data_IF_979081489311
#
_entry.id   IF_979081489311
#
_cell.length_a   1.000
_cell.length_b   1.000
_cell.length_c   1.000
_cell.angle_alpha   90.00
_cell.angle_beta   90.00
_cell.angle_gamma   90.00
#
_symmetry.space_group_name_H-M   'P 1'
#
loop_
_entity.id
_entity.type
_entity.pdbx_description
1 polymer ?
#
# COMPACT_ATOMS: atom_id res chain seq x y z
N UNK A 1 -12.79 36.55 -77.43
CA UNK A 1 -12.12 36.01 -76.89
C UNK A 1 -12.90 36.09 -75.25
N UNK A 2 -13.17 35.53 -74.68
CA UNK A 2 -13.73 35.46 -73.44
C UNK A 2 -12.76 34.56 -72.26
N UNK A 3 -11.81 35.00 -71.60
CA UNK A 3 -11.35 34.31 -70.27
C UNK A 3 -12.06 34.10 -68.96
N UNK A 4 -12.30 32.89 -69.12
CA UNK A 4 -12.79 32.29 -68.13
C UNK A 4 -11.46 32.08 -66.88
N UNK A 5 -12.26 33.20 -65.49
CA UNK A 5 -11.55 32.59 -64.35
C UNK A 5 -11.93 31.59 -63.60
N UNK A 6 -11.09 30.45 -63.76
CA UNK A 6 -11.94 29.61 -62.33
C UNK A 6 -11.74 29.88 -61.32
N UNK A 7 -12.73 30.00 -60.15
CA UNK A 7 -11.62 30.18 -58.80
C UNK A 7 -11.62 28.63 -58.38
N UNK A 8 -10.83 28.15 -57.92
CA UNK A 8 -10.93 26.80 -56.87
C UNK A 8 -10.93 27.28 -55.78
N UNK A 9 -11.99 26.85 -55.15
CA UNK A 9 -12.08 26.88 -53.21
C UNK A 9 -11.63 25.73 -53.12
N UNK A 10 -10.32 26.50 -52.11
CA UNK A 10 -9.80 24.63 -51.16
C UNK A 10 -10.61 24.78 -49.75
N UNK A 11 -11.03 23.87 -49.86
CA UNK A 11 -11.70 23.77 -48.40
C UNK A 11 -10.33 23.15 -47.52
N UNK A 12 -10.18 23.47 -46.61
CA UNK A 12 -9.70 23.54 -45.39
C UNK A 12 -9.92 22.91 -44.34
N UNK A 13 -10.08 21.19 -44.52
CA UNK A 13 -10.42 20.22 -43.67
C UNK A 13 -9.14 20.85 -42.42
N UNK A 14 -9.95 21.85 -41.20
CA UNK A 14 -8.62 21.42 -39.90
C UNK A 14 -9.72 20.31 -39.53
N UNK A 15 -8.35 19.47 -39.50
CA UNK A 15 -8.35 18.22 -38.13
C UNK A 15 -8.02 19.07 -37.06
N UNK A 16 -9.21 19.45 -36.08
CA UNK A 16 -8.85 19.75 -34.61
C UNK A 16 -8.00 18.75 -34.50
N UNK A 17 -6.51 18.86 -34.19
CA UNK A 17 -6.37 17.93 -33.07
C UNK A 17 -6.77 18.52 -31.27
N UNK A 18 -7.76 17.68 -30.92
CA UNK A 18 -8.05 17.83 -29.92
C UNK A 18 -6.53 17.22 -29.17
N UNK A 19 -6.19 18.00 -28.57
CA UNK A 19 -5.00 17.96 -27.87
C UNK A 19 -5.44 16.89 -26.42
N UNK A 20 -5.29 16.19 -26.29
CA UNK A 20 -5.16 15.24 -25.35
C UNK A 20 -5.12 15.89 -23.97
N UNK A 21 -6.22 16.39 -23.78
CA UNK A 21 -6.03 17.17 -22.16
C UNK A 21 -4.55 16.18 -21.16
N UNK A 22 -4.07 16.73 -21.10
CA UNK A 22 -2.93 15.89 -20.24
C UNK A 22 -3.74 15.73 -19.11
N UNK A 23 -3.51 14.65 -18.18
CA UNK A 23 -4.55 14.05 -17.28
C UNK A 23 -4.05 14.40 -16.15
N UNK A 24 -3.93 14.96 -15.51
CA UNK A 24 -3.44 15.93 -14.07
C UNK A 24 -4.45 14.86 -13.05
N UNK A 25 -3.45 13.41 -12.45
CA UNK A 25 -3.97 12.57 -11.37
C UNK A 25 -4.47 13.53 -10.56
N UNK A 26 -3.71 14.34 -9.94
CA UNK A 26 -3.60 15.24 -8.60
C UNK A 26 -5.18 15.97 -8.57
N UNK A 27 -5.79 15.75 -9.58
CA UNK A 27 -7.11 16.85 -10.28
C UNK A 27 -8.25 15.63 -9.07
N UNK A 28 -8.34 14.58 -9.12
CA UNK A 28 -9.26 13.63 -9.04
C UNK A 28 -9.52 13.78 -7.61
N UNK A 29 -9.06 13.54 -6.39
CA UNK A 29 -9.08 13.58 -5.04
C UNK A 29 -7.79 14.50 -4.58
N UNK A 30 -6.62 14.41 -4.50
CA UNK A 30 -5.81 14.87 -3.94
C UNK A 30 -5.57 16.71 -3.62
N UNK A 31 -6.85 17.05 -3.39
CA UNK A 31 -6.77 18.49 -3.69
C UNK A 31 -6.71 19.01 -1.93
N UNK A 32 -5.90 20.33 -1.78
CA UNK A 32 -5.47 20.76 -0.46
C UNK A 32 -7.17 20.88 0.19
N UNK A 33 -7.22 20.38 1.85
CA UNK A 33 -7.92 20.80 2.38
C UNK A 33 -8.59 19.59 2.49
N UNK A 34 -8.67 18.25 1.29
CA UNK A 34 -9.59 17.08 0.43
C UNK A 34 -8.81 16.09 2.05
N UNK A 35 -9.96 14.79 1.70
CA UNK A 35 -9.71 13.40 2.65
C UNK A 35 -8.30 12.62 3.00
N UNK A 36 -7.42 13.60 2.15
CA UNK A 36 -6.07 12.68 2.22
C UNK A 36 -4.96 13.95 2.55
N UNK A 37 -5.47 15.39 2.86
CA UNK A 37 -4.60 16.42 3.19
C UNK A 37 -4.22 15.89 4.82
N UNK A 38 -2.77 16.39 5.16
CA UNK A 38 -2.05 15.91 6.28
C UNK A 38 -2.17 16.96 7.04
N UNK A 39 -2.71 17.84 6.80
CA UNK A 39 -2.40 19.05 8.21
C UNK A 39 -3.82 19.04 8.41
N UNK A 40 -4.73 18.16 8.33
CA UNK A 40 -5.92 17.85 9.05
C UNK A 40 -6.45 16.75 9.36
N UNK A 41 -7.21 16.24 10.71
CA UNK A 41 -7.83 14.98 11.11
C UNK A 41 -9.25 15.43 10.35
N UNK A 42 -9.78 14.77 9.25
CA UNK A 42 -11.42 14.87 8.91
C UNK A 42 -11.89 14.13 9.71
N UNK A 43 -13.52 14.29 9.81
CA UNK A 43 -14.44 13.41 10.57
C UNK A 43 -15.40 13.24 10.12
N UNK A 44 -15.80 11.76 10.02
CA UNK A 44 -16.93 10.98 9.20
C UNK A 44 -17.66 10.61 9.84
N UNK A 45 -18.83 10.45 9.97
CA UNK A 45 -19.92 9.93 10.72
C UNK A 45 -20.56 9.11 9.90
N UNK A 46 -21.35 7.86 10.55
CA UNK A 46 -21.91 6.52 9.46
C UNK A 46 -22.79 6.11 10.68
N UNK A 47 -24.00 6.19 10.30
CA UNK A 47 -25.24 5.89 10.77
C UNK A 47 -25.79 4.31 10.00
N UNK A 48 -26.01 3.63 10.37
CA UNK A 48 -27.33 2.69 10.00
C UNK A 48 -28.42 2.32 10.45
N UNK A 49 -29.17 2.28 9.48
CA UNK A 49 -30.47 1.78 9.80
C UNK A 49 -30.86 0.67 10.87
N UNK A 50 -30.34 -0.31 10.41
CA UNK A 50 -30.72 -1.73 11.11
C UNK A 50 -29.68 -1.16 12.77
N UNK A 51 -29.85 -1.73 13.91
CA UNK A 51 -29.55 -1.41 15.03
C UNK A 51 -28.63 -2.35 15.24
N UNK A 52 -28.92 -3.84 15.16
CA UNK A 52 -27.79 -5.00 14.68
C UNK A 52 -26.70 -5.23 14.00
N UNK A 53 -26.93 -3.41 13.01
CA UNK A 53 -25.38 -3.77 12.16
C UNK A 53 -24.33 -4.58 12.25
N UNK A 54 -23.39 -4.17 13.60
CA UNK A 54 -22.56 -4.87 14.09
C UNK A 54 -22.49 -6.50 13.44
N UNK A 55 -23.34 -7.07 14.43
CA UNK A 55 -23.64 -8.48 14.32
C UNK A 55 -24.05 -9.21 12.61
N UNK A 56 -24.17 -8.50 12.23
CA UNK A 56 -24.68 -8.69 10.62
C UNK A 56 -23.35 -8.39 9.73
N UNK A 57 -22.68 -7.48 10.10
CA UNK A 57 -20.64 -7.17 9.26
C UNK A 57 -19.88 -7.95 9.93
N UNK A 58 -19.96 -8.42 11.52
CA UNK A 58 -19.37 -9.57 11.64
C UNK A 58 -19.49 -10.56 11.22
N UNK A 59 -20.75 -11.08 11.27
CA UNK A 59 -21.12 -12.50 10.45
C UNK A 59 -20.90 -12.45 8.54
N UNK A 60 -20.81 -11.11 7.97
CA UNK A 60 -20.80 -11.45 6.48
C UNK A 60 -19.25 -11.56 6.77
N UNK A 61 -18.36 -10.69 7.13
CA UNK A 61 -16.56 -11.04 7.20
C UNK A 61 -16.58 -11.99 7.21
N UNK A 62 -17.01 -13.33 7.96
CA UNK A 62 -16.64 -14.86 7.89
C UNK A 62 -17.59 -15.67 6.96
N UNK A 63 -18.51 -15.07 6.52
CA UNK A 63 -19.57 -15.74 5.35
C UNK A 63 -19.74 -15.02 3.90
N UNK A 64 -19.43 -14.24 4.10
CA UNK A 64 -20.24 -13.47 3.13
C UNK A 64 -18.74 -12.08 2.90
N UNK A 65 -18.03 -12.34 2.74
CA UNK A 65 -16.40 -11.26 2.75
C UNK A 65 -16.59 -10.10 1.50
N UNK A 66 -17.77 -10.48 0.81
CA UNK A 66 -17.72 -9.67 -0.18
C UNK A 66 -19.12 -8.53 -0.21
N UNK A 67 -20.15 -9.15 0.53
CA UNK A 67 -21.35 -8.15 1.41
C UNK A 67 -21.32 -6.91 2.20
N UNK A 68 -22.28 -6.10 1.58
CA UNK A 68 -22.31 -4.88 2.50
C UNK A 68 -24.01 -4.54 2.98
N UNK A 69 -23.67 -3.75 3.83
CA UNK A 69 -24.57 -3.47 4.10
C UNK A 69 -25.01 -1.71 3.97
N UNK A 70 -25.96 -1.11 3.71
CA UNK A 70 -26.52 0.32 3.61
C UNK A 70 -26.32 1.21 4.87
N UNK A 71 -25.53 2.18 4.71
CA UNK A 71 -25.72 3.16 6.12
C UNK A 71 -25.67 4.99 5.30
N UNK A 72 -26.12 5.60 5.97
CA UNK A 72 -25.79 6.87 5.61
C UNK A 72 -24.46 7.71 6.13
N UNK A 73 -23.59 8.33 5.50
CA UNK A 73 -22.38 8.59 5.70
C UNK A 73 -22.41 10.04 5.56
N UNK A 74 -22.40 11.08 6.74
CA UNK A 74 -21.71 12.31 6.52
C UNK A 74 -20.67 12.75 6.64
N UNK A 75 -19.82 13.52 5.83
CA UNK A 75 -18.56 14.04 6.02
C UNK A 75 -18.96 15.73 5.36
N UNK A 76 -17.86 16.59 5.80
CA UNK A 76 -17.83 17.93 6.07
C UNK A 76 -19.20 18.56 5.38
N UNK A 77 -20.04 18.52 6.13
CA UNK A 77 -21.50 18.86 6.19
C UNK A 77 -22.56 18.32 5.09
N UNK A 78 -21.83 17.14 3.99
CA UNK A 78 -22.53 16.74 3.01
C UNK A 78 -23.23 15.75 3.99
N UNK A 79 -24.17 15.18 3.14
CA UNK A 79 -24.42 13.72 3.19
C UNK A 79 -24.67 13.17 2.49
N UNK A 80 -24.58 11.46 2.45
CA UNK A 80 -24.07 10.21 1.55
C UNK A 80 -24.93 9.23 1.83
N UNK A 81 -26.72 8.97 1.63
CA UNK A 81 -27.41 8.08 1.43
C UNK A 81 -26.56 7.04 1.09
N UNK A 82 -27.11 5.16 1.74
CA UNK A 82 -26.56 3.60 0.47
C UNK A 82 -25.99 3.72 0.55
N UNK A 83 -24.65 4.60 1.05
CA UNK A 83 -23.33 3.87 0.93
C UNK A 83 -22.60 2.50 1.82
N UNK A 84 -22.32 1.78 0.98
CA UNK A 84 -21.82 0.23 1.28
C UNK A 84 -20.94 0.08 2.29
N UNK A 85 -21.59 -0.62 3.35
CA UNK A 85 -20.39 -0.44 4.46
C UNK A 85 -19.68 -2.19 4.78
N UNK A 86 -18.64 -2.66 4.95
CA UNK A 86 -18.54 -3.43 5.63
C UNK A 86 -16.48 -3.56 6.19
N UNK A 87 -16.70 -4.68 6.92
CA UNK A 87 -15.71 -4.67 7.83
C UNK A 87 -14.28 -5.29 6.45
N UNK A 88 -13.23 -4.88 7.20
CA UNK A 88 -12.06 -5.31 6.18
C UNK A 88 -10.71 -6.05 7.18
N UNK A 89 -9.87 -6.11 6.84
CA UNK A 89 -8.65 -6.74 7.33
C UNK A 89 -8.56 -8.68 7.85
N UNK A 90 -7.38 -8.89 8.31
CA UNK A 90 -7.31 -9.97 9.11
C UNK A 90 -6.86 -10.01 10.48
N UNK A 91 -5.58 -10.30 10.96
CA UNK A 91 -5.42 -9.67 11.94
C UNK A 91 -5.78 -8.37 13.00
N UNK A 92 -5.83 -7.58 12.33
CA UNK A 92 -6.10 -6.57 12.79
C UNK A 92 -7.77 -6.59 12.51
N UNK A 93 -8.55 -6.95 12.38
CA UNK A 93 -9.91 -7.57 12.64
C UNK A 93 -10.37 -8.41 14.02
N UNK A 94 -9.30 -9.50 13.57
CA UNK A 94 -9.63 -11.11 14.47
C UNK A 94 -9.31 -10.30 15.73
N UNK A 95 -8.43 -9.86 16.27
CA UNK A 95 -7.45 -9.84 17.22
C UNK A 95 -8.81 -8.84 18.00
N UNK A 96 -8.57 -7.75 17.45
CA UNK A 96 -9.54 -6.67 18.56
C UNK A 96 -10.76 -6.99 18.70
N UNK A 97 -11.26 -7.36 17.61
CA UNK A 97 -13.43 -8.47 17.82
C UNK A 97 -13.17 -9.21 18.66
N UNK A 98 -11.85 -10.19 18.95
CA UNK A 98 -12.38 -11.30 19.94
C UNK A 98 -12.10 -10.88 21.26
N UNK A 99 -11.20 -9.36 21.64
CA UNK A 99 -11.00 -8.92 22.47
C UNK A 99 -12.23 -8.06 23.15
N UNK A 100 -13.48 -8.01 22.50
CA UNK A 100 -14.75 -7.36 22.11
C UNK A 100 -14.64 -5.86 22.59
N UNK A 101 -12.96 -5.72 21.41
CA UNK A 101 -13.31 -3.79 21.55
C UNK A 101 -14.12 -3.80 19.74
N UNK A 102 -14.93 -2.47 20.05
CA UNK A 102 -15.48 -2.17 18.58
C UNK A 102 -14.90 -1.66 17.60
N UNK A 103 -13.42 -0.99 17.42
CA UNK A 103 -12.77 -0.43 17.00
C UNK A 103 -11.87 -1.59 16.04
N UNK A 104 -13.09 -1.92 15.04
CA UNK A 104 -12.26 -2.80 14.00
C UNK A 104 -12.24 -2.26 12.47
N UNK A 105 -11.38 -2.01 11.69
CA UNK A 105 -11.28 -1.68 10.09
C UNK A 105 -12.69 -1.82 9.15
N UNK A 106 -12.85 -0.30 9.27
CA UNK A 106 -14.01 -0.84 7.83
C UNK A 106 -13.62 -0.30 6.07
N UNK A 107 -14.27 -0.72 5.41
CA UNK A 107 -14.10 -0.62 4.15
C UNK A 107 -15.71 0.30 3.49
N UNK A 108 -15.60 1.33 2.88
CA UNK A 108 -16.90 2.53 2.69
C UNK A 108 -16.34 1.80 1.23
N UNK A 109 -17.83 1.85 0.68
CA UNK A 109 -17.74 2.06 -1.22
C UNK A 109 -19.09 3.07 -1.19
N UNK A 110 -18.87 3.98 -1.85
CA UNK A 110 -19.40 5.14 -2.54
C UNK A 110 -20.75 5.10 -3.11
N UNK A 111 -20.16 4.48 -4.15
CA UNK A 111 -21.14 3.76 -5.15
C UNK A 111 -21.73 2.54 -4.95
N UNK A 112 -21.81 2.02 -4.18
CA UNK A 112 -22.26 0.60 -4.12
C UNK A 112 -23.77 0.30 -4.69
N UNK A 113 -24.65 1.22 -3.98
CA UNK A 113 -26.23 1.35 -4.15
C UNK A 113 -26.49 2.25 -5.01
N UNK A 114 -25.63 3.14 -4.72
CA UNK A 114 -26.48 4.92 -5.56
C UNK A 114 -25.02 4.95 -6.54
N UNK A 115 -24.90 4.45 -8.07
CA UNK A 115 -23.95 4.63 -8.93
C UNK A 115 -23.16 5.72 -8.80
N UNK A 116 -23.58 6.95 -9.28
CA UNK A 116 -23.22 8.00 -9.09
C UNK A 116 -22.14 8.90 -7.82
N UNK A 117 -22.63 8.06 -6.98
CA UNK A 117 -21.83 8.86 -5.28
C UNK A 117 -20.73 8.44 -5.63
N UNK A 118 -20.04 9.71 -4.88
CA UNK A 118 -18.65 9.79 -4.65
C UNK A 118 -18.18 10.76 -3.33
N UNK A 119 -16.71 10.43 -2.81
CA UNK A 119 -16.88 11.67 -2.02
C UNK A 119 -15.74 11.94 -1.94
N UNK A 120 -15.19 13.48 -2.31
CA UNK A 120 -14.24 14.05 -3.16
C UNK A 120 -13.58 13.25 -4.60
N UNK A 121 -14.86 12.69 -5.36
CA UNK A 121 -14.35 11.90 -6.37
C UNK A 121 -14.15 10.32 -5.74
N UNK A 122 -13.99 10.14 -4.49
CA UNK A 122 -13.52 8.67 -4.18
C UNK A 122 -14.78 7.48 -4.45
N UNK A 123 -14.41 6.87 -4.56
CA UNK A 123 -15.41 5.71 -4.47
C UNK A 123 -15.60 4.50 -2.95
N UNK A 124 -14.03 4.85 -2.91
CA UNK A 124 -13.78 4.09 -1.44
C UNK A 124 -13.16 4.40 -0.82
N UNK A 125 -13.44 4.05 0.40
CA UNK A 125 -12.80 4.71 1.62
C UNK A 125 -12.03 3.18 2.33
N UNK A 126 -11.07 3.12 2.91
CA UNK A 126 -10.31 2.48 3.33
C UNK A 126 -10.11 2.87 5.06
N UNK A 127 -10.67 2.04 6.07
CA UNK A 127 -10.31 2.47 7.26
C UNK A 127 -9.30 1.37 7.82
N UNK A 128 -8.40 1.85 8.45
CA UNK A 128 -7.44 1.07 9.07
C UNK A 128 -7.57 1.18 10.88
N UNK A 129 -7.91 0.58 11.94
CA UNK A 129 -8.02 0.77 12.88
C UNK A 129 -6.19 1.08 13.91
N UNK A 130 -5.54 1.10 12.96
CA UNK A 130 -3.93 1.16 13.66
C UNK A 130 -3.65 0.19 14.73
N UNK A 131 -3.84 -1.13 14.65
CA UNK A 131 -3.83 -2.30 15.84
C UNK A 131 -2.59 -2.39 15.62
N UNK A 132 -1.68 -2.48 14.98
CA UNK A 132 -0.38 -2.96 15.04
C UNK A 132 0.74 -1.36 14.52
N UNK A 133 0.21 0.24 15.26
CA UNK A 133 1.00 1.39 15.33
C UNK A 133 0.15 2.22 16.07
N UNK A 134 0.97 1.66 17.36
CA UNK A 134 0.74 3.23 18.51
C UNK A 134 0.85 4.12 18.12
N UNK A 135 1.95 4.35 17.24
CA UNK A 135 1.93 6.08 16.81
C UNK A 135 0.86 7.01 15.97
N UNK A 136 0.21 6.07 15.01
CA UNK A 136 -0.37 5.95 14.01
C UNK A 136 0.10 6.68 12.58
N UNK A 137 1.52 6.98 12.55
CA UNK A 137 2.34 7.57 11.98
C UNK A 137 2.76 6.77 11.07
N UNK A 138 3.05 4.96 11.47
CA UNK A 138 4.35 4.49 10.20
C UNK A 138 3.38 4.15 9.00
N UNK A 139 2.00 3.97 8.74
CA UNK A 139 1.74 3.77 7.58
C UNK A 139 1.85 5.35 6.54
N UNK A 140 1.62 5.89 6.99
CA UNK A 140 1.95 7.57 6.82
C UNK A 140 2.96 7.61 6.33
N UNK A 141 4.02 7.72 7.25
CA UNK A 141 5.54 7.62 6.89
C UNK A 141 6.38 7.25 5.46
N UNK A 142 6.01 5.46 6.10
CA UNK A 142 6.06 4.62 4.97
C UNK A 142 5.47 5.12 3.61
N UNK A 143 4.62 5.55 3.66
CA UNK A 143 3.43 5.55 2.56
C UNK A 143 4.24 6.36 1.73
N UNK A 144 4.50 7.59 2.48
CA UNK A 144 5.25 9.11 2.10
C UNK A 144 6.35 8.66 1.40
N UNK A 145 7.53 7.75 2.15
CA UNK A 145 8.61 7.68 1.47
C UNK A 145 8.13 6.86 0.61
N UNK A 146 7.73 5.66 0.35
CA UNK A 146 7.14 4.91 -1.12
C UNK A 146 7.13 6.00 -2.20
N UNK A 147 5.90 6.71 -2.56
CA UNK A 147 5.42 7.46 -3.10
C UNK A 147 6.33 8.61 -3.52
N UNK A 148 7.90 8.81 -3.02
CA UNK A 148 8.89 9.32 -3.97
C UNK A 148 9.44 8.55 -4.91
N UNK A 149 9.28 7.61 -4.96
CA UNK A 149 9.65 6.46 -5.91
C UNK A 149 9.56 5.11 -6.49
N UNK A 150 8.00 5.59 -6.41
CA UNK A 150 6.50 4.34 -6.97
C UNK A 150 5.07 4.72 -6.32
N UNK A 151 4.80 4.23 -7.36
CA UNK A 151 3.08 4.27 -7.50
C UNK A 151 2.58 3.81 -6.08
N UNK A 152 2.09 4.68 -5.38
CA UNK A 152 2.00 3.80 -3.91
C UNK A 152 0.43 4.57 -3.35
N UNK A 153 -0.32 4.00 -2.33
CA UNK A 153 -1.55 4.38 -2.35
C UNK A 153 -1.04 5.49 -1.02
N UNK A 154 -1.83 6.65 -1.33
CA UNK A 154 -1.54 7.74 -0.24
C UNK A 154 -2.73 7.22 0.64
N UNK A 155 -2.33 7.77 2.04
CA UNK A 155 -2.94 7.85 3.84
C UNK A 155 -2.91 9.07 4.36
N UNK A 156 -3.74 8.86 5.29
CA UNK A 156 -4.21 10.03 6.06
C UNK A 156 -4.87 9.74 7.14
N UNK A 157 -5.36 10.66 8.43
CA UNK A 157 -6.16 10.18 8.77
C UNK A 157 -7.60 11.09 9.55
N UNK A 158 -8.49 9.93 9.55
CA UNK A 158 -9.56 10.19 9.78
C UNK A 158 -10.36 9.77 11.29
N UNK A 159 -11.04 11.02 11.93
CA UNK A 159 -11.64 10.75 12.78
C UNK A 159 -13.23 9.91 12.01
N UNK A 160 -13.50 8.91 13.08
CA UNK A 160 -14.61 7.68 12.82
C UNK A 160 -15.98 8.03 14.12
N UNK A 161 -16.95 8.48 13.38
CA UNK A 161 -18.48 8.17 14.61
C UNK A 161 -18.81 7.35 14.38
N UNK A 162 -19.58 6.45 14.74
CA UNK A 162 -20.15 5.44 14.77
C UNK A 162 -21.64 5.51 15.28
N UNK A 163 -23.31 5.93 14.65
CA UNK A 163 -24.38 5.77 15.94
C UNK A 163 -23.95 7.30 16.69
N UNK A 164 -23.63 8.12 16.08
CA UNK A 164 -23.01 9.39 16.74
C UNK A 164 -22.66 9.50 17.98
N UNK A 165 -21.42 8.06 18.47
CA UNK A 165 -20.37 7.82 19.16
C UNK A 165 -19.23 7.96 18.47
N UNK A 166 -18.02 8.55 18.81
CA UNK A 166 -16.93 8.58 18.23
C UNK A 166 -16.48 7.11 18.72
N UNK A 167 -16.01 6.81 17.52
CA UNK A 167 -15.48 5.29 17.56
C UNK A 167 -13.71 5.42 17.36
N UNK A 168 -13.14 6.41 17.05
CA UNK A 168 -11.98 6.16 17.16
C UNK A 168 -11.25 6.85 16.24
N UNK A 169 -10.24 7.32 16.32
CA UNK A 169 -8.95 7.29 15.25
C UNK A 169 -8.66 6.58 14.19
N UNK A 170 -8.77 6.73 13.04
CA UNK A 170 -7.96 5.72 11.87
C UNK A 170 -7.25 6.29 10.68
N UNK A 171 -6.38 5.47 10.42
CA UNK A 171 -5.89 5.71 9.22
C UNK A 171 -6.53 5.60 7.49
N UNK A 172 -6.42 6.07 6.81
CA UNK A 172 -7.59 6.23 6.08
C UNK A 172 -6.74 5.99 4.35
N UNK A 173 -6.61 4.88 4.09
CA UNK A 173 -5.43 4.33 2.81
C UNK A 173 -6.29 4.50 2.40
N UNK A 174 -5.64 5.14 0.63
CA UNK A 174 -6.01 5.29 -0.62
C UNK A 174 -6.39 3.38 -1.40
N UNK A 175 -7.72 2.97 -1.97
CA UNK A 175 -7.73 2.00 -2.54
C UNK A 175 -6.77 1.92 -3.66
N UNK A 176 -5.99 0.36 -3.75
CA UNK A 176 -5.89 0.16 -5.19
C UNK A 176 -6.66 -0.41 -5.93
N UNK A 177 -7.48 0.08 -7.12
CA UNK A 177 -8.76 -0.19 -7.83
C UNK A 177 -8.30 0.59 -9.24
N UNK A 178 -9.71 0.82 -9.82
CA UNK A 178 -9.14 1.83 -11.18
C UNK A 178 -9.18 2.97 -10.74
N UNK A 179 -9.52 3.54 -10.15
CA UNK A 179 -9.13 4.99 -9.73
C UNK A 179 -7.93 5.07 -9.60
N UNK A 180 -7.32 4.40 -8.68
CA UNK A 180 -5.97 4.65 -8.60
C UNK A 180 -5.08 4.14 -9.58
N UNK A 181 -4.87 3.35 -10.32
CA UNK A 181 -4.74 2.56 -11.78
C UNK A 181 -4.57 3.45 -12.56
N UNK A 182 -5.96 4.55 -12.67
CA UNK A 182 -5.97 5.59 -13.66
C UNK A 182 -5.03 7.22 -13.24
N UNK A 183 -5.40 7.34 -11.93
CA UNK A 183 -4.37 7.93 -11.59
C UNK A 183 -2.96 7.92 -11.67
N UNK A 184 -2.18 6.98 -11.63
CA UNK A 184 -0.90 6.29 -11.37
C UNK A 184 -0.14 6.01 -13.09
N UNK A 185 -0.68 5.31 -13.73
CA UNK A 185 -0.39 4.95 -14.54
C UNK A 185 -1.17 5.63 -16.29
N UNK A 186 -2.26 6.10 -15.72
CA UNK A 186 -3.03 6.95 -16.68
C UNK A 186 -4.46 5.85 -17.68
N UNK A 187 -4.19 4.87 -17.48
CA UNK A 187 -4.84 3.57 -17.72
C UNK A 187 -5.40 2.64 -16.42
N UNK A 188 -6.19 1.70 -16.86
CA UNK A 188 -7.31 1.17 -15.25
C UNK A 188 -7.73 -0.22 -16.00
N UNK A 189 -7.79 -1.01 -17.44
CA UNK A 189 -8.10 -1.95 -17.37
C UNK A 189 -7.27 -3.51 -17.91
N UNK A 190 -6.25 -2.94 -17.47
CA UNK A 190 -5.17 -4.00 -17.60
C UNK A 190 -5.60 -5.00 -16.33
N UNK A 191 -4.47 -6.09 -16.24
CA UNK A 191 -4.67 -7.18 -15.17
C UNK A 191 -4.60 -6.53 -13.83
N UNK A 192 -5.09 -6.51 -13.14
CA UNK A 192 -4.92 -6.08 -11.34
C UNK A 192 -4.97 -7.89 -10.78
N UNK A 193 -3.78 -7.85 -10.09
CA UNK A 193 -3.69 -8.97 -9.06
C UNK A 193 -3.37 -8.66 -7.68
N UNK A 194 -4.41 -8.97 -6.32
CA UNK A 194 -3.52 -8.58 -5.29
C UNK A 194 -2.94 -9.86 -4.88
N UNK A 195 -1.59 -9.41 -4.35
CA UNK A 195 -0.59 -10.44 -4.14
C UNK A 195 -0.62 -10.93 -2.33
N UNK A 196 -1.80 -11.68 -1.88
CA UNK A 196 -2.47 -11.73 -0.61
C UNK A 196 -2.95 -13.10 -0.18
N UNK A 197 -2.60 -13.50 0.52
CA UNK A 197 -3.71 -14.90 1.12
C UNK A 197 -4.97 -14.45 1.30
N UNK A 198 -5.80 -15.10 0.26
CA UNK A 198 -7.25 -15.03 0.15
C UNK A 198 -8.03 -15.52 1.60
N UNK A 199 -7.79 -16.56 2.44
CA UNK A 199 -8.29 -16.23 3.77
C UNK A 199 -7.44 -15.81 4.61
N UNK A 200 -8.96 -15.49 5.85
CA UNK A 200 -8.74 -14.44 6.54
C UNK A 200 -7.98 -15.90 7.94
N UNK A 201 -7.02 -14.90 8.46
CA UNK A 201 -6.45 -15.93 9.64
C UNK A 201 -6.97 -15.07 11.15
N UNK A 202 -8.24 -15.93 11.28
CA UNK A 202 -8.91 -16.04 12.71
C UNK A 202 -8.97 -16.74 13.44
N UNK A 203 -8.17 -17.27 14.88
CA UNK A 203 -8.83 -18.15 15.06
C UNK A 203 -7.72 -19.05 15.24
N UNK A 204 -7.76 -20.46 15.04
CA UNK A 204 -7.32 -21.51 14.98
C UNK A 204 -7.00 -21.45 12.97
N UNK A 205 -7.48 -20.87 12.26
CA UNK A 205 -7.47 -20.64 11.14
C UNK A 205 -6.02 -20.25 10.60
N UNK A 206 -5.12 -20.98 9.78
CA UNK A 206 -3.74 -20.04 9.57
C UNK A 206 -4.02 -19.88 7.91
N UNK A 207 -3.54 -18.74 8.15
CA UNK A 207 -4.20 -18.38 6.70
C UNK A 207 -2.89 -19.50 5.36
N UNK A 208 -3.53 -19.91 4.24
CA UNK A 208 -2.71 -21.07 3.43
C UNK A 208 -2.89 -20.01 2.05
N UNK A 209 -1.46 -19.90 1.97
CA UNK A 209 -0.84 -19.62 0.48
C UNK A 209 0.29 -18.27 0.97
N UNK A 210 1.23 -18.13 0.20
CA UNK A 210 2.49 -17.53 0.18
C UNK A 210 2.48 -16.83 -1.41
N UNK A 211 1.92 -15.73 -1.97
CA UNK A 211 2.26 -15.05 -3.54
C UNK A 211 3.49 -15.13 -3.04
N UNK A 212 4.39 -15.71 -3.15
CA UNK A 212 5.86 -15.72 -3.59
C UNK A 212 6.36 -15.99 -4.68
N UNK A 213 5.69 -15.85 -5.76
CA UNK A 213 5.82 -16.59 -6.83
C UNK A 213 6.60 -17.84 -7.68
N UNK A 214 6.80 -18.77 -6.89
CA UNK A 214 6.95 -19.75 -7.42
C UNK A 214 6.18 -20.50 -7.76
N UNK A 215 6.62 -21.47 -8.86
CA UNK A 215 5.85 -22.52 -9.85
C UNK A 215 6.02 -23.52 -8.82
N UNK A 216 4.20 -23.20 -8.94
CA UNK A 216 3.17 -24.28 -8.46
C UNK A 216 2.68 -25.24 -9.54
N UNK A 217 3.28 -25.31 -10.73
CA UNK A 217 2.59 -26.48 -11.57
C UNK A 217 1.89 -25.03 -12.95
N UNK A 218 1.27 -25.59 -14.25
CA UNK A 218 0.33 -25.21 -15.07
C UNK A 218 -1.00 -25.06 -14.50
N UNK A 219 -1.58 -25.71 -13.45
CA UNK A 219 -2.57 -25.55 -13.06
C UNK A 219 -2.90 -24.26 -11.89
N UNK A 220 -3.57 -22.96 -12.26
CA UNK A 220 -3.99 -21.98 -12.10
C UNK A 220 -4.51 -22.06 -10.72
N UNK A 221 -5.53 -23.14 -10.44
CA UNK A 221 -5.41 -23.52 -9.07
C UNK A 221 -4.98 -23.85 -7.87
N UNK A 222 -3.65 -24.07 -8.24
CA UNK A 222 -2.39 -24.26 -7.49
C UNK A 222 -2.32 -22.80 -6.13
N UNK A 223 -2.94 -21.66 -7.51
CA UNK A 223 -2.28 -20.71 -6.71
C UNK A 223 -3.95 -19.56 -6.08
N UNK A 224 -4.50 -20.30 -6.12
CA UNK A 224 -5.97 -19.13 -5.43
C UNK A 224 -6.06 -18.92 -4.09
N UNK A 225 -5.17 -19.70 -3.41
CA UNK A 225 -5.17 -19.67 -1.94
C UNK A 225 -4.24 -17.87 -1.85
N UNK A 226 -2.82 -17.77 -2.49
CA UNK A 226 -1.96 -16.83 -2.35
C UNK A 226 -2.23 -15.77 -3.51
N UNK A 227 -3.38 -15.68 -4.47
CA UNK A 227 -3.46 -14.42 -5.55
C UNK A 227 -4.86 -14.09 -5.75
N UNK A 228 -5.33 -12.96 -5.38
CA UNK A 228 -6.94 -12.68 -6.00
C UNK A 228 -6.69 -11.61 -6.88
N UNK A 229 -7.44 -12.18 -8.17
CA UNK A 229 -7.43 -11.36 -9.75
C UNK A 229 -8.65 -10.65 -9.68
N UNK A 230 -8.40 -9.66 -9.71
CA UNK A 230 -9.45 -7.82 -9.11
C UNK A 230 -9.74 -7.70 -10.82
N UNK A 231 -9.41 -8.14 -11.72
CA UNK A 231 -9.80 -8.03 -13.15
C UNK A 231 -10.66 -9.11 -13.50
N UNK A 232 -11.62 -8.55 -14.85
CA UNK A 232 -12.27 -10.05 -15.34
C UNK A 232 -11.38 -10.91 -15.87
N UNK A 233 -10.66 -10.96 -15.94
CA UNK A 233 -9.23 -11.69 -16.24
C UNK A 233 -8.06 -11.78 -15.81
N UNK A 234 -7.10 -12.38 -16.14
CA UNK A 234 -5.56 -12.53 -15.01
C UNK A 234 -4.90 -13.58 -15.21
N UNK A 235 -5.34 -15.12 -14.62
CA UNK A 235 -4.66 -16.24 -14.56
C UNK A 235 -3.64 -16.24 -15.09
N UNK A 236 -3.89 -16.35 -16.97
CA UNK A 236 -2.97 -16.52 -17.73
C UNK A 236 -2.00 -16.14 -17.83
N UNK A 237 -2.07 -14.41 -17.29
CA UNK A 237 -1.01 -13.29 -17.51
C UNK A 237 -0.21 -13.71 -16.29
N UNK A 238 -1.00 -14.03 -15.05
CA UNK A 238 -0.28 -14.28 -13.71
C UNK A 238 0.44 -15.26 -13.80
N UNK A 239 0.49 -16.49 -14.48
CA UNK A 239 0.71 -17.77 -14.58
C UNK A 239 2.18 -17.80 -15.42
N UNK A 240 1.81 -16.80 -16.50
CA UNK A 240 2.93 -16.20 -17.78
C UNK A 240 4.51 -15.57 -16.82
N UNK A 241 4.05 -15.01 -16.38
CA UNK A 241 4.79 -14.05 -15.48
C UNK A 241 5.60 -14.87 -14.11
N UNK A 242 4.76 -15.97 -13.56
CA UNK A 242 5.31 -16.99 -12.57
C UNK A 242 6.69 -17.87 -13.53
N UNK A 243 6.05 -18.50 -14.87
CA UNK A 243 6.23 -19.69 -15.50
C UNK A 243 7.86 -18.86 -16.27
N UNK A 244 7.59 -17.39 -16.53
CA UNK A 244 9.16 -16.78 -17.06
C UNK A 244 9.95 -16.39 -15.52
N UNK A 245 9.56 -16.06 -14.34
CA UNK A 245 10.44 -15.86 -13.16
C UNK A 245 11.33 -17.25 -12.99
N UNK A 246 10.91 -18.14 -13.38
CA UNK A 246 11.50 -19.63 -12.90
C UNK A 246 12.00 -20.25 -13.72
N UNK A 247 11.67 -20.14 -15.18
CA UNK A 247 12.01 -20.78 -16.03
C UNK A 247 12.74 -20.15 -17.20
N UNK A 248 12.10 -18.58 -17.85
CA UNK A 248 13.08 -18.01 -18.32
C UNK A 248 13.62 -16.47 -18.25
N UNK A 249 14.26 -16.26 -17.33
CA UNK A 249 14.89 -15.12 -16.72
C UNK A 249 15.16 -13.99 -17.29
N UNK A 250 15.82 -14.56 -18.54
CA UNK A 250 16.94 -13.91 -19.34
C UNK A 250 15.35 -12.90 -20.17
N UNK A 251 14.22 -13.46 -20.16
CA UNK A 251 13.54 -13.04 -21.23
C UNK A 251 12.24 -12.17 -19.81
N UNK A 252 12.82 -11.67 -18.66
CA UNK A 252 11.31 -11.64 -17.81
C UNK A 252 11.16 -9.64 -17.97
N UNK A 253 12.16 -9.29 -18.47
CA UNK A 253 12.15 -7.80 -18.76
C UNK A 253 11.28 -7.61 -19.79
N UNK A 254 10.64 -8.56 -20.51
CA UNK A 254 9.54 -8.34 -21.47
C UNK A 254 8.07 -7.99 -21.48
N UNK A 255 8.06 -8.43 -20.00
CA UNK A 255 6.62 -8.34 -19.20
C UNK A 255 6.92 -8.02 -17.92
N UNK A 256 7.90 -7.32 -17.12
CA UNK A 256 8.18 -7.13 -16.02
C UNK A 256 8.96 -5.86 -15.80
N UNK A 257 8.54 -4.48 -15.75
CA UNK A 257 9.38 -3.80 -15.04
C UNK A 257 9.86 -4.52 -13.92
N UNK A 258 11.24 -4.07 -14.11
CA UNK A 258 12.41 -4.89 -13.38
C UNK A 258 12.88 -3.52 -12.31
N UNK A 259 13.07 -2.64 -13.24
CA UNK A 259 13.49 -1.38 -12.12
C UNK A 259 12.48 -0.88 -11.21
N UNK A 260 10.94 -0.87 -11.36
CA UNK A 260 10.22 -0.80 -10.76
C UNK A 260 10.34 -1.61 -9.07
N UNK A 261 10.50 -3.14 -9.57
CA UNK A 261 10.37 -4.32 -8.43
C UNK A 261 11.72 -3.68 -7.25
N UNK A 262 12.73 -3.94 -8.19
CA UNK A 262 14.28 -3.01 -7.20
C UNK A 262 13.96 -1.92 -6.67
N UNK A 263 13.18 -0.81 -6.99
CA UNK A 263 13.10 0.06 -5.81
C UNK A 263 12.02 -0.41 -4.72
N UNK A 264 10.87 -0.98 -4.93
CA UNK A 264 9.96 -1.94 -3.93
C UNK A 264 11.18 -2.58 -3.02
N UNK A 265 11.28 -3.37 -3.75
CA UNK A 265 13.15 -4.25 -2.68
C UNK A 265 13.40 -2.81 -1.85
N UNK A 266 14.38 -2.37 -2.64
CA UNK A 266 14.78 -1.19 -2.06
C UNK A 266 14.54 -0.15 -0.62
N UNK A 267 12.97 0.06 -1.01
CA UNK A 267 12.95 1.01 0.31
C UNK A 267 12.30 -0.22 1.15
N UNK A 268 11.42 -1.71 0.95
CA UNK A 268 10.83 -2.14 2.32
C UNK A 268 12.28 -2.75 2.72
N UNK A 269 13.50 -2.66 1.87
CA UNK A 269 14.72 -3.19 3.59
C UNK A 269 15.43 -1.56 3.57
N UNK A 270 15.05 -0.67 3.49
CA UNK A 270 15.55 0.27 3.96
C UNK A 270 14.70 0.65 5.11
N UNK A 271 13.56 1.01 5.13
CA UNK A 271 12.73 1.36 5.83
C UNK A 271 12.40 -0.18 7.11
N UNK A 272 12.35 -1.43 6.83
CA UNK A 272 12.47 -2.43 7.39
C UNK A 272 10.88 -2.82 7.44
N UNK A 273 10.78 -2.57 6.22
CA UNK A 273 9.35 -3.18 6.24
C UNK A 273 9.37 -4.87 5.73
N UNK A 274 9.01 -5.44 6.51
CA UNK A 274 9.41 -6.82 6.79
C UNK A 274 7.73 -7.90 6.39
N UNK A 275 6.74 -7.50 6.05
CA UNK A 275 5.29 -7.71 6.30
C UNK A 275 5.18 -7.40 4.46
N UNK A 276 6.39 -8.11 3.61
CA UNK A 276 6.53 -7.97 2.12
C UNK A 276 7.05 -8.91 1.27
N UNK A 277 7.15 -8.88 0.09
CA UNK A 277 7.70 -10.15 -0.81
C UNK A 277 9.30 -10.36 -0.58
N UNK A 278 9.94 -9.16 -0.26
CA UNK A 278 11.26 -9.18 0.72
C UNK A 278 11.57 -9.14 1.82
N UNK A 279 10.45 -9.20 2.52
CA UNK A 279 10.33 -9.30 3.34
C UNK A 279 10.26 -10.44 4.27
N UNK A 280 9.89 -10.73 5.86
CA UNK A 280 9.67 -11.96 6.15
C UNK A 280 8.25 -12.88 6.06
N UNK A 281 7.27 -11.67 6.07
CA UNK A 281 6.23 -12.42 5.49
C UNK A 281 5.58 -12.05 4.17
N UNK A 282 5.66 -13.16 3.33
CA UNK A 282 5.38 -12.71 1.94
C UNK A 282 3.89 -12.17 1.55
N UNK A 283 3.60 -11.25 1.56
CA UNK A 283 2.28 -10.72 1.12
C UNK A 283 2.30 -8.83 0.77
N UNK A 284 1.35 -8.47 0.77
CA UNK A 284 1.30 -7.17 1.03
C UNK A 284 1.71 -6.29 -0.39
N UNK A 285 1.24 -6.84 -1.59
CA UNK A 285 1.80 -5.91 -2.68
C UNK A 285 0.35 -7.02 -3.62
N UNK A 286 0.49 -5.54 -4.89
CA UNK A 286 -0.42 -6.00 -5.98
C UNK A 286 0.64 -5.91 -7.58
N UNK A 287 0.22 -7.07 -8.35
CA UNK A 287 1.11 -6.62 -9.65
C UNK A 287 -0.38 -6.22 -10.42
N UNK A 288 0.01 -4.97 -11.52
CA UNK A 288 -0.26 -4.41 -12.56
C UNK A 288 0.11 -4.45 -13.90
N UNK A 289 -0.30 -5.67 -14.43
CA UNK A 289 -0.39 -5.44 -16.46
C UNK A 289 -0.76 -4.18 -16.88
N UNK A 290 0.02 -3.37 -17.06
CA UNK A 290 -0.13 -2.24 -18.21
C UNK A 290 -0.68 -2.51 -19.66
N UNK A 291 -1.35 -2.14 -20.43
CA UNK A 291 -1.87 -1.99 -21.80
C UNK A 291 -0.57 -2.63 -22.39
N UNK A 292 0.57 -1.60 -21.47
CA UNK A 292 1.71 -2.17 -22.77
C UNK A 292 2.41 -3.61 -22.73
N UNK A 293 1.85 -4.35 -21.49
CA UNK A 293 1.86 -5.59 -21.39
C UNK A 293 2.67 -5.59 -20.01
N UNK A 294 3.31 -4.80 -19.55
CA UNK A 294 4.65 -5.31 -18.51
C UNK A 294 3.91 -4.75 -17.31
N UNK A 295 4.29 -6.32 -16.44
CA UNK A 295 4.15 -5.57 -14.89
C UNK A 295 4.59 -4.95 -14.20
N UNK A 296 3.59 -4.65 -13.57
CA UNK A 296 3.96 -3.20 -12.38
C UNK A 296 3.99 -3.46 -11.34
N UNK A 297 4.78 -3.68 -10.03
CA UNK A 297 4.47 -3.92 -8.54
C UNK A 297 4.19 -2.53 -7.58
N UNK A 298 3.43 -2.70 -6.69
CA UNK A 298 2.19 -1.78 -6.37
C UNK A 298 2.47 -2.05 -4.75
N UNK A 299 3.47 -1.17 -4.08
CA UNK A 299 3.31 -1.64 -2.89
C UNK A 299 1.94 -1.42 -1.80
N UNK A 300 1.49 -2.35 -0.78
CA UNK A 300 0.68 -1.72 -0.15
C UNK A 300 0.80 -2.35 1.82
N UNK A 301 -0.30 -1.76 2.46
CA UNK A 301 -0.02 -2.31 3.59
C UNK A 301 1.12 -1.76 4.31
N UNK A 302 1.40 -0.58 4.73
CA UNK A 302 2.65 -0.14 5.52
C UNK A 302 2.10 -0.29 6.76
N UNK A 303 1.33 -0.41 7.67
CA UNK A 303 1.46 -0.37 9.22
C UNK A 303 2.26 -1.24 9.88
N UNK A 304 2.93 -2.34 9.32
CA UNK A 304 4.24 -3.11 9.96
C UNK A 304 5.37 -2.42 9.36
N UNK A 305 5.40 -1.61 8.56
CA UNK A 305 7.06 -0.80 8.52
C UNK A 305 7.68 -0.50 10.11
N UNK A 306 8.51 -0.20 9.36
CA UNK A 306 9.54 -0.03 10.36
C UNK A 306 10.00 -0.80 11.89
N UNK A 307 9.80 -2.28 11.47
CA UNK A 307 9.24 -3.80 11.74
C UNK A 307 8.29 -3.83 12.25
N UNK A 308 7.25 -2.36 12.59
CA UNK A 308 5.80 -3.15 12.81
C UNK A 308 5.78 -3.58 14.41
N UNK A 309 4.63 -4.70 14.43
CA UNK A 309 4.56 -5.60 15.20
C UNK A 309 5.44 -6.71 15.26
N UNK A 310 5.45 -6.98 13.86
CA UNK A 310 6.42 -8.16 13.65
C UNK A 310 7.83 -8.63 14.62
N UNK A 311 8.09 -7.34 14.89
CA UNK A 311 9.33 -7.47 16.29
C UNK A 311 9.25 -8.44 17.03
N UNK A 312 8.10 -8.08 18.15
CA UNK A 312 7.50 -8.88 19.00
C UNK A 312 7.20 -10.44 18.79
N UNK A 313 7.00 -10.69 17.39
CA UNK A 313 6.21 -12.24 16.82
C UNK A 313 7.75 -12.97 16.76
N UNK A 314 8.56 -12.65 16.08
CA UNK A 314 9.40 -12.97 15.39
C UNK A 314 10.84 -12.73 15.96
N UNK A 315 10.69 -11.49 16.24
CA UNK A 315 12.48 -11.13 16.56
C UNK A 315 12.48 -10.56 18.31
N UNK A 316 12.61 -10.98 19.05
CA UNK A 316 12.96 -10.33 20.08
C UNK A 316 14.22 -10.00 20.93
N UNK A 317 15.20 -10.19 19.97
CA UNK A 317 16.13 -9.60 19.35
C UNK A 317 16.44 -8.05 18.77
N UNK A 318 16.03 -6.81 18.83
CA UNK A 318 16.16 -6.02 18.15
C UNK A 318 17.07 -5.57 17.40
N UNK A 319 18.41 -6.66 17.68
CA UNK A 319 19.81 -6.32 17.05
C UNK A 319 19.46 -7.22 15.84
N UNK A 320 18.67 -8.59 15.66
CA UNK A 320 18.35 -9.40 14.49
C UNK A 320 17.76 -8.52 13.31
N UNK A 321 16.48 -7.94 13.92
CA UNK A 321 16.29 -6.76 12.96
C UNK A 321 16.63 -5.70 12.04
N UNK A 322 17.48 -4.82 12.96
CA UNK A 322 17.78 -3.52 12.28
C UNK A 322 19.45 -4.06 11.28
N UNK A 323 19.46 -5.56 11.46
CA UNK A 323 20.96 -6.29 10.55
C UNK A 323 19.98 -6.83 9.41
N UNK A 324 18.51 -7.13 9.62
CA UNK A 324 18.08 -7.84 8.50
C UNK A 324 18.23 -7.62 6.95
N UNK A 325 18.93 -8.75 6.44
CA UNK A 325 19.95 -8.95 5.19
C UNK A 325 19.28 -8.44 4.08
N UNK A 326 19.54 -7.02 3.41
CA UNK A 326 18.95 -6.77 2.52
C UNK A 326 19.25 -7.37 1.15
N UNK A 327 19.93 -8.18 0.70
CA UNK A 327 20.37 -9.57 -0.09
C UNK A 327 19.82 -10.32 -0.18
N UNK A 328 18.70 -10.87 0.69
CA UNK A 328 18.02 -11.90 0.84
C UNK A 328 18.70 -13.27 1.46
N UNK A 329 20.02 -13.01 1.91
CA UNK A 329 20.99 -14.25 2.26
C UNK A 329 20.33 -14.94 3.08
N UNK A 330 19.21 -14.89 3.86
CA UNK A 330 18.61 -15.56 5.41
C UNK A 330 17.38 -16.70 4.47
N UNK A 331 17.36 -16.74 3.04
CA UNK A 331 16.98 -17.26 2.55
C UNK A 331 16.55 -18.52 2.34
N UNK A 332 16.42 -19.49 2.13
CA UNK A 332 16.39 -21.14 1.32
C UNK A 332 16.24 -20.53 -0.25
N UNK A 333 17.28 -21.32 -0.79
CA UNK A 333 17.35 -21.45 -2.29
C UNK A 333 15.66 -21.61 -2.76
N UNK A 334 15.38 -20.29 -3.51
CA UNK A 334 13.96 -20.48 -4.30
C UNK A 334 12.95 -20.49 -3.47
N UNK A 335 13.00 -19.65 -2.31
CA UNK A 335 12.29 -19.40 -1.37
C UNK A 335 11.96 -17.95 -2.04
N UNK A 336 12.51 -17.14 -2.54
CA UNK A 336 12.09 -15.91 -3.01
C UNK A 336 12.62 -16.17 -4.00
N UNK A 337 12.09 -16.48 -5.35
CA UNK A 337 12.96 -16.55 -7.01
C UNK A 337 12.80 -15.35 -7.45
N UNK A 338 11.99 -14.35 -7.32
CA UNK A 338 12.39 -13.19 -8.24
C UNK A 338 13.35 -12.73 -7.63
N UNK A 339 13.16 -12.41 -6.65
CA UNK A 339 14.36 -11.47 -5.30
C UNK A 339 15.86 -11.98 -5.36
N UNK A 340 16.27 -13.37 -5.47
CA UNK A 340 17.36 -14.50 -5.59
C UNK A 340 17.93 -14.01 -7.13
N UNK A 341 17.07 -14.74 -8.13
CA UNK A 341 17.45 -13.91 -9.37
C UNK A 341 17.63 -12.68 -9.43
N UNK A 342 17.12 -11.29 -9.52
CA UNK A 342 17.30 -10.27 -9.66
C UNK A 342 18.43 -9.70 -8.67
N UNK A 343 18.74 -10.00 -7.79
CA UNK A 343 20.10 -10.25 -7.31
C UNK A 343 21.33 -10.97 -7.37
N UNK A 344 21.26 -12.36 -7.46
CA UNK A 344 22.48 -13.15 -8.10
C UNK A 344 22.83 -12.36 -9.80
N UNK A 345 21.56 -11.60 -10.59
CA UNK A 345 22.85 -10.54 -11.55
C UNK A 345 23.17 -9.33 -10.74
N UNK A 346 24.79 -9.33 -11.55
CA UNK A 346 25.58 -8.68 -11.47
C UNK A 346 25.08 -7.27 -11.88
N UNK A 347 24.50 -6.65 -12.90
CA UNK A 347 23.91 -5.67 -13.20
C UNK A 347 22.39 -5.37 -12.54
N UNK A 348 21.40 -6.16 -12.29
CA UNK A 348 20.52 -5.52 -11.09
C UNK A 348 20.54 -5.40 -10.20
N UNK A 349 21.61 -5.92 -9.65
CA UNK A 349 22.08 -5.99 -8.29
C UNK A 349 22.99 -4.56 -7.94
N UNK A 350 23.30 -3.90 -9.23
CA UNK A 350 24.41 -2.64 -8.98
C UNK A 350 22.95 -1.59 -9.13
N UNK A 351 21.81 -1.45 -9.71
CA UNK A 351 20.64 -0.94 -9.79
C UNK A 351 20.24 -0.93 -8.52
N UNK A 352 20.11 -2.18 -7.93
CA UNK A 352 19.33 -2.26 -6.63
C UNK A 352 20.10 -1.29 -5.88
N UNK A 353 21.51 -1.63 -5.42
CA UNK A 353 22.76 -1.02 -4.78
C UNK A 353 22.54 0.69 -4.88
N UNK A 354 22.07 1.32 -6.25
CA UNK A 354 21.55 2.35 -6.28
C UNK A 354 20.40 3.18 -6.45
N UNK A 355 19.86 2.44 -6.23
CA UNK A 355 17.76 2.64 -5.76
C UNK A 355 17.94 2.59 -4.03
N UNK A 356 18.88 1.48 -3.34
CA UNK A 356 18.84 1.52 -2.04
C UNK A 356 19.76 2.92 -1.13
N UNK A 357 20.76 3.36 -2.06
CA UNK A 357 21.60 4.32 -1.72
C UNK A 357 20.51 5.85 -1.54
N UNK A 358 19.70 5.51 -2.47
CA UNK A 358 18.72 6.57 -3.44
C UNK A 358 17.84 6.86 -1.72
N UNK A 359 17.32 6.01 -1.41
CA UNK A 359 16.30 6.17 -0.76
C UNK A 359 17.17 6.04 0.89
N UNK A 360 18.30 5.95 0.94
CA UNK A 360 18.86 5.83 2.20
C UNK A 360 19.63 7.82 2.55
N UNK A 361 19.84 8.03 1.19
CA UNK A 361 20.45 9.42 1.20
C UNK A 361 19.44 10.07 1.74
N UNK A 362 18.06 10.08 0.56
CA UNK A 362 16.74 11.09 0.49
C UNK A 362 15.71 10.88 1.61
N UNK A 363 15.83 9.51 2.33
CA UNK A 363 14.74 9.61 2.79
C UNK A 363 14.43 9.00 4.00
N UNK A 364 15.92 8.61 4.75
CA UNK A 364 16.65 8.35 5.69
C UNK A 364 17.70 9.29 6.91
N UNK A 365 18.63 9.48 5.92
CA UNK A 365 20.09 10.26 6.96
C UNK A 365 19.79 11.68 7.60
N UNK A 366 18.61 12.26 7.08
CA UNK A 366 17.86 13.22 7.74
C UNK A 366 17.02 12.95 8.48
N UNK A 367 17.68 12.51 10.07
CA UNK A 367 16.63 12.11 11.08
C UNK A 367 15.75 13.08 11.60
N UNK A 368 16.40 14.45 11.63
CA UNK A 368 15.91 15.18 12.37
C UNK A 368 14.40 15.87 11.39
N UNK A 369 14.90 15.92 10.12
CA UNK A 369 13.67 15.96 9.46
C UNK A 369 12.46 14.91 8.97
N UNK A 370 12.99 13.43 9.20
CA UNK A 370 11.64 12.70 9.28
C UNK A 370 11.19 12.82 10.68
N UNK A 371 11.64 12.82 11.67
CA UNK A 371 10.83 13.26 13.25
C UNK A 371 10.41 14.53 13.01
N UNK A 372 10.53 15.68 12.67
CA UNK A 372 9.97 16.80 12.47
C UNK A 372 8.70 16.36 11.70
N UNK A 373 8.61 15.36 10.37
CA UNK A 373 7.50 15.41 9.92
C UNK A 373 6.35 14.29 11.02
N UNK A 374 7.16 13.47 11.77
CA UNK A 374 6.40 12.82 12.55
C UNK A 374 6.15 13.17 13.34
N UNK A 375 6.28 13.99 14.38
CA UNK A 375 5.76 14.88 15.42
C UNK A 375 5.01 16.16 14.65
N UNK A 376 4.95 16.54 13.82
CA UNK A 376 3.73 17.11 13.07
C UNK A 376 2.42 16.55 12.44
N UNK A 377 2.97 14.94 12.60
CA UNK A 377 1.89 14.57 12.05
C UNK A 377 1.11 14.08 13.59
N UNK A 378 1.86 13.98 14.74
CA UNK A 378 1.18 13.09 15.56
C UNK A 378 0.47 14.58 16.59
N UNK A 379 1.25 16.05 16.37
CA UNK A 379 0.48 17.11 16.62
C UNK A 379 -0.91 17.43 16.07
N UNK A 380 -1.46 17.09 14.72
CA UNK A 380 -2.42 17.08 14.03
C UNK A 380 -3.27 16.21 14.33
N UNK A 381 -2.76 14.93 14.82
CA UNK A 381 -3.59 13.54 15.68
C UNK A 381 -3.98 14.00 16.96
N UNK A 382 -3.86 14.93 17.63
CA UNK A 382 -3.22 14.67 19.37
C UNK A 382 -4.50 14.34 20.00
N UNK A 383 -5.56 15.73 19.36
CA UNK A 383 -6.68 15.88 20.15
C UNK A 383 -7.48 14.97 19.68
N UNK A 384 -7.65 13.75 18.53
CA UNK A 384 -8.65 13.00 18.06
C UNK A 384 -8.09 11.30 18.91
N UNK A 385 -6.59 11.24 19.01
CA UNK A 385 -6.13 10.21 20.09
C UNK A 385 -6.00 10.31 21.10
N UNK A 386 -6.50 11.83 21.83
CA UNK A 386 -6.58 11.87 23.50
C UNK A 386 -8.29 11.34 23.68
N UNK A 387 -9.15 11.88 22.68
CA UNK A 387 -10.49 11.52 23.07
C UNK A 387 -11.19 10.19 22.07
N UNK A 388 -9.39 9.24 21.82
CA UNK A 388 -10.11 7.84 21.20
C UNK A 388 -10.42 7.06 22.58
N UNK A 389 -11.39 6.86 22.55
CA UNK A 389 -11.55 5.74 24.30
C UNK A 389 -11.12 4.15 23.73
N UNK A 390 -11.33 3.97 22.55
CA UNK A 390 -11.00 2.86 21.84
C UNK A 390 -10.05 2.56 21.19
N UNK A 391 -8.73 3.14 21.63
CA UNK A 391 -7.54 2.85 21.22
C UNK A 391 -6.96 1.83 21.86
N UNK A 392 -6.37 1.20 21.32
CA UNK A 392 -5.25 -0.18 21.70
C UNK A 392 -4.04 0.48 22.50
N UNK A 393 -3.53 1.75 22.46
CA UNK A 393 -2.34 1.78 23.24
C UNK A 393 -2.37 2.99 24.08
N UNK A 394 -1.73 3.34 24.64
CA UNK A 394 -2.47 4.46 26.35
C UNK A 394 -1.50 5.54 25.10
N UNK A 395 -1.60 6.88 26.13
CA UNK A 395 -0.80 8.05 25.22
C UNK A 395 0.56 8.27 25.52
N UNK A 396 1.13 7.38 26.35
CA UNK A 396 2.32 6.76 26.75
C UNK A 396 3.29 6.20 26.03
N UNK A 397 2.43 5.26 25.30
CA UNK A 397 2.64 4.75 24.19
C UNK A 397 2.77 5.14 23.19
N UNK A 398 1.92 6.17 22.82
CA UNK A 398 1.63 6.94 21.75
C UNK A 398 2.56 8.03 21.00
N UNK A 399 3.09 8.52 22.25
CA UNK A 399 4.17 9.05 22.35
C UNK A 399 5.88 8.72 21.82
N UNK A 400 5.95 7.72 22.83
CA UNK A 400 7.54 7.31 23.11
C UNK A 400 7.53 6.01 21.92
N UNK A 401 6.92 5.50 21.15
CA UNK A 401 6.95 4.82 19.56
C UNK A 401 7.63 5.50 18.78
N UNK A 402 7.81 6.62 18.78
CA UNK A 402 8.12 7.31 18.00
C UNK A 402 10.03 6.99 17.75
N UNK A 403 9.89 7.31 19.27
CA UNK A 403 11.74 7.16 19.43
C UNK A 403 11.87 5.65 20.19
N UNK A 404 11.08 5.19 20.60
CA UNK A 404 11.42 3.60 21.48
C UNK A 404 10.53 3.09 20.92
N UNK A 405 11.22 1.64 20.97
CA UNK A 405 10.46 0.18 20.86
C UNK A 405 9.60 0.20 22.51
N UNK A 406 8.43 -0.42 22.05
CA UNK A 406 7.39 -0.72 23.37
C UNK A 406 7.48 -2.80 23.06
N UNK A 407 7.42 -3.24 24.71
CA UNK A 407 7.47 -4.18 24.86
C UNK A 407 6.20 -4.36 25.78
N UNK A 408 5.03 -4.97 25.40
CA UNK A 408 3.80 -4.83 25.80
C UNK A 408 2.70 -6.00 25.44
N UNK A 409 3.63 -7.07 25.81
CA UNK A 409 2.82 -8.60 25.17
C UNK A 409 3.17 -8.67 23.94
N UNK A 410 3.19 -8.11 22.85
CA UNK A 410 4.07 -8.02 21.59
C UNK A 410 4.33 -6.99 21.70
N UNK A 411 6.02 -6.49 20.76
CA UNK A 411 7.20 -5.93 20.47
C UNK A 411 6.60 -5.08 19.40
N UNK A 412 6.56 -4.06 19.42
CA UNK A 412 6.37 -2.62 18.35
C UNK A 412 7.64 -1.82 18.24
N UNK A 413 7.96 -2.22 17.10
CA UNK A 413 9.58 -0.95 16.56
C UNK A 413 9.30 0.56 16.70
N UNK A 414 9.85 1.18 17.27
CA UNK A 414 9.81 2.92 17.46
C UNK A 414 10.27 3.07 16.22
N UNK A 415 9.52 4.33 15.23
CA UNK A 415 9.80 4.48 14.22
C UNK A 415 11.10 4.93 13.89
N UNK A 416 12.01 5.79 14.86
CA UNK A 416 13.23 6.67 15.06
C UNK A 416 14.38 5.63 15.40
N UNK A 417 13.88 4.98 16.20
CA UNK A 417 14.83 3.44 16.10
C UNK A 417 15.23 2.55 15.48
N UNK A 418 14.36 2.44 14.68
CA UNK A 418 14.64 1.63 13.86
C UNK A 418 15.09 2.14 12.40
N UNK A 419 14.82 3.39 12.38
CA UNK A 419 15.75 4.24 11.40
C UNK A 419 17.08 4.56 11.93
N UNK A 420 17.16 4.80 12.89
CA UNK A 420 18.61 5.23 13.65
C UNK A 420 19.56 3.83 13.32
N UNK A 421 19.04 2.61 13.97
CA UNK A 421 19.72 1.62 13.76
C UNK A 421 20.15 1.42 12.39
N UNK A 422 19.18 0.82 11.59
CA UNK A 422 18.57 0.65 10.42
C UNK A 422 19.73 2.01 9.32
N UNK A 423 20.10 3.20 9.48
CA UNK A 423 21.08 3.61 8.84
C UNK A 423 22.62 3.27 9.58
N UNK A 424 22.55 2.74 10.43
CA UNK A 424 24.05 2.13 11.34
C UNK A 424 24.42 1.03 10.00
N UNK A 425 23.61 0.35 10.28
CA UNK A 425 23.74 -0.65 9.28
C UNK A 425 23.96 -0.66 7.99
N UNK A 426 22.99 0.32 6.68
CA UNK A 426 23.01 0.50 5.65
C UNK A 426 24.59 1.50 5.21
N UNK A 427 24.75 2.12 6.22
CA UNK A 427 26.61 3.30 6.10
C UNK A 427 27.21 1.92 5.86
N UNK A 428 26.98 1.11 6.91
CA UNK A 428 28.06 -0.22 6.64
C UNK A 428 28.38 -0.80 5.53
N UNK A 429 27.15 -1.08 4.64
CA UNK A 429 27.51 -2.15 3.64
C UNK A 429 28.37 -1.20 2.50
N UNK A 430 29.47 -1.66 2.42
CA UNK A 430 30.31 -1.37 1.64
C UNK A 430 29.70 -1.38 -0.31
N UNK A 431 29.33 -2.45 -0.69
CA UNK A 431 28.54 -2.30 -1.86
C UNK A 431 27.57 -1.14 -2.45
N UNK A 432 26.72 -0.71 -1.42
CA UNK A 432 26.35 0.54 -1.69
C UNK A 432 27.00 1.82 -1.79
N UNK A 433 28.64 2.02 -1.39
CA UNK A 433 29.01 3.04 -1.80
C UNK A 433 30.04 2.49 -3.01
N UNK A 434 30.09 1.60 -3.61
CA UNK A 434 31.13 1.35 -4.30
C UNK A 434 30.59 2.38 -5.62
N UNK A 435 31.93 3.10 -6.37
CA UNK A 435 31.03 3.85 -7.14
C UNK A 435 30.68 3.15 -8.55
N UNK A 436 29.55 4.24 -8.84
CA UNK A 436 28.72 3.76 -9.84
C UNK A 436 29.83 4.13 -11.55
N UNK A 437 29.80 2.81 -12.46
CA UNK A 437 30.75 2.87 -13.62
C UNK A 437 30.25 4.16 -13.83
N UNK A 438 31.54 5.22 -14.40
CA UNK A 438 31.20 6.43 -15.17
C UNK A 438 30.81 5.88 -16.30
N UNK A 439 29.97 6.19 -16.87
CA UNK A 439 29.03 6.00 -18.44
C UNK A 439 30.16 6.33 -19.22
N UNK A 440 31.32 6.75 -19.32
CA UNK A 440 32.07 6.45 -20.42
C UNK A 440 31.91 5.84 -21.98
N UNK A 441 31.56 6.83 -23.02
CA UNK A 441 31.11 6.22 -24.02
C UNK A 441 29.51 6.34 -24.40
N UNK A 442 28.67 7.23 -24.60
CA UNK A 442 27.73 7.20 -25.45
C UNK A 442 27.93 7.81 -26.66
N UNK A 443 28.72 7.17 -27.63
CA UNK A 443 28.94 7.60 -29.11
C UNK A 443 27.53 7.08 -29.51
#
# INVERSE_FOLDING_TARGET
MKNKLLFGILFFIGFGLNGQELYNPQTLYDAPGGVFDLNFVREMDIVFEDPNYHSVLVNSFFNAPSYRIPATLSYNGESYDSVGVRYKGNSTFCLPNDEGNPKVPYNIEMNHFIQAQKLENLKKIKLANAWMDPTFAKEITAANIYRKYLPTPEASLLRLNVQGNYLGLYVNTEAVDKQFLQKQFNEKDGVLVKCDPVQVFCGNNTANGNPDLKWMGADSANYYNSYDVKSDHGWGELMELIEKINFDFDNLGDILNIDRVLWAFAVNSAILNLDTYNGYYVHNYYLYRTEDGLFQMIPWDFDNSFAGAILGWDFFDPMAVYNYDTYGNQYAPNERPLLEKLLDDPYYKKLYNAHLRTVYIESLMDTDAVRASINQLQATAYTAVVQDENKLFSMGQYSSNVEENLWTGLGFGGIMSMINRRNAYLSGLQTMFMPTPEISNMN
#
